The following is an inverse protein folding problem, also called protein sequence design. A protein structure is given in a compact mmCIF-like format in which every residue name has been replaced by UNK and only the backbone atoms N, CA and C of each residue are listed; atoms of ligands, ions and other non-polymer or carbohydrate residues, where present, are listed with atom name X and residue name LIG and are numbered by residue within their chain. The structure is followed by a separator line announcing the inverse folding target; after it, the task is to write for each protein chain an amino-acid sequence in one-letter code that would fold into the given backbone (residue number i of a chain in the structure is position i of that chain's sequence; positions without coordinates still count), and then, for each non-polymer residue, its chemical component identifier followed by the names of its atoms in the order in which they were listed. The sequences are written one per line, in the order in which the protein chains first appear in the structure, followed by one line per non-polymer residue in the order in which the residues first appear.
data_IF_431466292408
#
_entry.id   IF_431466292408
#
_cell.length_a   1.000
_cell.length_b   1.000
_cell.length_c   1.000
_cell.angle_alpha   90.00
_cell.angle_beta   90.00
_cell.angle_gamma   90.00
#
_symmetry.space_group_name_H-M   'P 1'
#
loop_
_entity.id
_entity.type
_entity.pdbx_description
1 polymer ?
#
# COMPACT_ATOMS: atom_id res chain seq x y z
N UNK A 1 -0.83 -21.65 -19.37
CA UNK A 1 -1.54 -20.27 -18.24
C UNK A 1 -1.11 -18.55 -18.20
N UNK A 2 -2.65 -18.42 -18.40
CA UNK A 2 -2.23 -16.84 -18.62
C UNK A 2 -1.57 -15.81 -17.32
N UNK A 3 -0.60 -14.88 -17.70
CA UNK A 3 0.36 -14.27 -16.96
C UNK A 3 0.35 -12.84 -17.30
N UNK A 4 -0.11 -12.25 -16.04
CA UNK A 4 -0.12 -10.70 -16.56
C UNK A 4 1.84 -10.46 -15.59
N UNK A 5 2.14 -9.30 -16.60
CA UNK A 5 3.85 -8.56 -16.13
C UNK A 5 3.45 -7.42 -15.80
N UNK A 6 3.75 -6.44 -14.02
CA UNK A 6 3.60 -5.53 -13.99
C UNK A 6 5.05 -5.18 -12.93
N UNK A 7 5.11 -4.09 -13.11
CA UNK A 7 6.17 -3.07 -12.03
C UNK A 7 6.04 -1.74 -11.66
N UNK A 8 6.69 -1.79 -10.37
CA UNK A 8 6.15 -0.40 -10.15
C UNK A 8 7.25 0.37 -10.12
N UNK A 9 8.42 0.44 -10.99
CA UNK A 9 8.74 1.60 -12.48
C UNK A 9 9.29 1.02 -13.73
N UNK A 10 9.22 1.61 -14.83
CA UNK A 10 9.45 1.28 -15.96
C UNK A 10 10.70 0.04 -16.12
N UNK A 11 10.61 -0.86 -16.92
CA UNK A 11 11.62 -1.68 -17.01
C UNK A 11 11.36 -2.89 -18.29
N UNK A 12 12.67 -2.65 -18.85
CA UNK A 12 12.82 -4.42 -19.91
C UNK A 12 12.30 -5.05 -19.15
N UNK A 13 11.48 -5.95 -19.72
CA UNK A 13 11.02 -7.54 -19.69
C UNK A 13 11.54 -8.57 -20.48
N UNK A 14 12.08 -9.42 -19.85
CA UNK A 14 12.82 -10.49 -21.18
C UNK A 14 12.21 -11.76 -20.50
N UNK A 15 11.64 -12.53 -21.46
CA UNK A 15 11.27 -13.71 -21.42
C UNK A 15 12.14 -14.97 -21.58
N UNK A 16 12.72 -16.15 -21.27
CA UNK A 16 13.77 -16.72 -21.77
C UNK A 16 15.52 -16.11 -22.49
N UNK A 17 15.23 -15.24 -22.36
CA UNK A 17 16.70 -14.15 -22.76
C UNK A 17 15.97 -13.12 -23.79
N UNK A 18 14.92 -13.38 -24.50
CA UNK A 18 14.30 -12.31 -25.72
C UNK A 18 13.75 -11.30 -24.68
N UNK A 19 13.68 -10.42 -25.37
CA UNK A 19 13.09 -8.88 -25.42
C UNK A 19 11.63 -9.15 -25.69
N UNK A 20 10.74 -9.21 -24.50
CA UNK A 20 9.52 -9.43 -24.43
C UNK A 20 8.84 -7.74 -25.15
N UNK A 21 9.03 -7.09 -24.21
CA UNK A 21 8.11 -5.79 -23.97
C UNK A 21 8.67 -4.49 -22.76
N UNK A 22 8.39 -3.73 -22.53
CA UNK A 22 8.60 -3.00 -21.84
C UNK A 22 7.43 -3.08 -20.83
N UNK A 23 7.76 -3.12 -19.04
CA UNK A 23 6.63 -2.62 -18.26
C UNK A 23 6.58 -1.27 -17.82
N UNK A 24 6.12 -0.23 -17.92
CA UNK A 24 5.61 1.32 -17.97
C UNK A 24 4.67 1.61 -17.60
N UNK A 25 3.82 0.90 -16.47
CA UNK A 25 2.97 0.71 -15.94
C UNK A 25 1.33 0.34 -16.67
N UNK A 26 1.40 -0.06 -17.66
CA UNK A 26 0.63 -1.59 -18.59
C UNK A 26 0.91 -2.14 -18.33
N UNK A 27 0.22 -3.59 -17.77
CA UNK A 27 0.43 -4.59 -18.16
C UNK A 27 0.99 -5.31 -19.26
N UNK A 28 1.80 -6.24 -19.26
CA UNK A 28 1.98 -7.30 -20.82
C UNK A 28 1.35 -8.27 -20.05
N UNK A 29 1.25 -9.37 -21.12
CA UNK A 29 0.89 -10.92 -20.72
C UNK A 29 1.56 -11.55 -21.84
N UNK A 30 1.48 -13.14 -21.58
CA UNK A 30 1.79 -14.35 -21.87
C UNK A 30 0.90 -15.57 -21.82
N UNK A 31 0.82 -15.83 -22.72
CA UNK A 31 0.16 -17.42 -22.64
C UNK A 31 1.84 -18.35 -22.17
N UNK A 32 2.06 -18.86 -20.75
CA UNK A 32 3.57 -19.70 -20.68
C UNK A 32 2.53 -21.53 -20.13
N UNK A 33 3.22 -22.27 -20.40
CA UNK A 33 2.97 -23.41 -20.10
C UNK A 33 3.48 -23.45 -18.73
N UNK A 34 3.34 -23.62 -17.45
CA UNK A 34 4.55 -23.61 -16.31
C UNK A 34 5.59 -24.28 -16.15
N UNK A 35 5.38 -25.77 -17.12
CA UNK A 35 5.99 -27.13 -17.70
C UNK A 35 7.89 -26.49 -18.10
N UNK A 36 7.47 -25.50 -19.21
CA UNK A 36 8.38 -24.89 -19.88
C UNK A 36 9.78 -24.26 -19.31
N UNK A 37 9.21 -23.74 -17.79
CA UNK A 37 10.21 -23.67 -16.67
C UNK A 37 10.92 -22.03 -17.49
N UNK A 38 10.02 -21.00 -18.13
CA UNK A 38 10.86 -19.78 -18.74
C UNK A 38 11.19 -19.05 -18.02
N UNK A 39 12.63 -18.57 -17.94
CA UNK A 39 13.04 -17.82 -17.26
C UNK A 39 12.70 -16.42 -17.41
N UNK A 40 11.82 -14.91 -16.60
CA UNK A 40 11.50 -13.90 -16.41
C UNK A 40 12.69 -13.12 -16.06
N UNK A 41 12.79 -11.92 -16.45
CA UNK A 41 13.60 -11.03 -15.90
C UNK A 41 12.88 -9.80 -16.10
N UNK A 42 13.15 -8.23 -15.23
CA UNK A 42 12.71 -7.48 -15.09
C UNK A 42 14.00 -6.31 -14.70
N UNK A 43 14.16 -5.33 -15.97
CA UNK A 43 15.45 -4.72 -16.06
C UNK A 43 15.14 -3.06 -15.95
N UNK A 44 15.08 -3.10 -14.75
CA UNK A 44 15.35 -1.31 -14.53
C UNK A 44 16.21 -0.76 -14.98
N UNK A 45 15.59 0.92 -15.11
CA UNK A 45 16.56 1.53 -15.03
C UNK A 45 16.95 1.99 -13.53
N UNK A 46 18.33 2.53 -13.16
CA UNK A 46 18.92 2.89 -12.19
C UNK A 46 18.81 2.13 -11.13
N UNK A 47 18.68 0.55 -11.46
CA UNK A 47 18.57 -0.67 -10.00
C UNK A 47 18.49 -1.75 -11.00
N UNK A 48 19.17 -2.65 -10.10
CA UNK A 48 19.62 -4.19 -10.06
C UNK A 48 18.08 -4.94 -10.78
N UNK A 49 18.59 -5.94 -11.88
CA UNK A 49 17.01 -6.30 -12.25
C UNK A 49 16.55 -7.15 -11.20
N UNK A 50 15.74 -7.70 -11.33
CA UNK A 50 14.72 -9.14 -10.86
C UNK A 50 14.05 -10.45 -11.87
N UNK A 51 14.90 -11.12 -11.28
CA UNK A 51 14.46 -12.45 -12.51
C UNK A 51 14.21 -13.80 -11.60
N UNK A 52 13.61 -14.35 -12.10
CA UNK A 52 12.71 -15.83 -11.50
C UNK A 52 11.92 -16.97 -12.63
N UNK A 53 12.24 -18.27 -11.57
CA UNK A 53 11.38 -18.70 -13.26
C UNK A 53 10.24 -18.98 -12.69
N UNK A 54 9.31 -19.01 -14.47
CA UNK A 54 7.71 -19.16 -14.51
C UNK A 54 7.41 -20.49 -14.17
N UNK A 55 6.95 -20.74 -13.07
CA UNK A 55 6.34 -22.61 -12.55
C UNK A 55 5.15 -22.63 -11.91
N UNK A 56 4.86 -23.35 -11.30
CA UNK A 56 3.57 -23.98 -10.80
C UNK A 56 3.60 -23.32 -9.14
N UNK A 57 4.79 -22.78 -8.50
CA UNK A 57 5.09 -22.28 -7.21
C UNK A 57 4.65 -21.13 -7.12
N UNK A 58 4.66 -20.14 -8.24
CA UNK A 58 4.20 -18.81 -8.22
C UNK A 58 2.37 -18.58 -7.84
N UNK A 59 1.86 -19.63 -7.39
CA UNK A 59 0.58 -19.69 -7.29
C UNK A 59 0.69 -19.84 -5.70
N UNK A 60 1.74 -20.05 -5.11
CA UNK A 60 1.88 -20.76 -3.38
C UNK A 60 3.30 -19.86 -2.76
N UNK A 61 4.06 -19.25 -3.71
CA UNK A 61 5.44 -19.19 -3.11
C UNK A 61 5.95 -17.66 -4.47
N UNK A 62 5.47 -16.45 -3.79
CA UNK A 62 5.69 -15.35 -4.52
C UNK A 62 7.40 -15.04 -4.40
N UNK A 63 8.01 -14.55 -5.48
CA UNK A 63 9.41 -14.55 -5.80
C UNK A 63 9.54 -13.46 -4.92
N UNK A 64 10.86 -13.51 -4.20
CA UNK A 64 11.55 -12.20 -4.04
C UNK A 64 11.54 -11.07 -4.38
N UNK A 65 10.75 -9.77 -3.81
CA UNK A 65 10.27 -8.24 -4.27
C UNK A 65 9.43 -8.50 -5.41
N UNK A 66 8.61 -9.46 -5.41
CA UNK A 66 7.03 -9.61 -6.14
C UNK A 66 6.24 -9.71 -5.35
N UNK A 67 5.11 -9.40 -5.71
CA UNK A 67 3.74 -9.62 -5.44
C UNK A 67 2.64 -10.63 -6.22
N UNK A 68 2.40 -11.50 -6.21
CA UNK A 68 1.88 -12.36 -6.90
C UNK A 68 -0.04 -12.11 -6.44
N UNK A 69 -0.76 -11.85 -7.79
CA UNK A 69 -2.09 -11.72 -7.72
C UNK A 69 -2.81 -13.26 -8.18
N UNK A 70 -3.95 -13.69 -7.69
CA UNK A 70 -4.31 -15.00 -8.55
C UNK A 70 -5.50 -14.26 -9.07
N UNK A 71 -5.76 -14.16 -10.34
CA UNK A 71 -7.17 -13.22 -11.31
C UNK A 71 -8.01 -14.53 -11.67
N UNK A 72 -9.35 -14.49 -11.92
CA UNK A 72 -10.08 -15.57 -12.85
C UNK A 72 -9.51 -15.90 -13.73
N UNK A 73 -8.66 -15.37 -14.71
CA UNK A 73 -8.28 -16.03 -15.85
C UNK A 73 -6.33 -16.18 -15.95
N UNK A 74 -6.22 -16.30 -14.90
CA UNK A 74 -4.50 -16.20 -15.12
C UNK A 74 -3.82 -16.01 -13.57
N UNK A 75 -3.02 -15.19 -13.61
CA UNK A 75 -2.39 -14.81 -12.37
C UNK A 75 -1.15 -13.68 -13.17
N UNK A 76 -1.35 -12.78 -12.15
CA UNK A 76 -0.21 -10.91 -12.41
C UNK A 76 0.63 -11.37 -11.29
N UNK A 77 2.11 -11.10 -12.07
CA UNK A 77 3.47 -10.56 -11.10
C UNK A 77 3.47 -9.31 -11.47
N UNK A 78 3.32 -8.78 -9.76
CA UNK A 78 4.24 -7.67 -9.85
C UNK A 78 5.41 -7.10 -9.17
N UNK A 79 6.28 -6.75 -10.26
CA UNK A 79 7.41 -6.33 -9.08
C UNK A 79 7.41 -4.99 -8.37
N UNK A 80 7.35 -5.00 -7.23
CA UNK A 80 6.96 -4.17 -6.35
C UNK A 80 8.33 -3.54 -5.89
N UNK A 81 9.36 -4.40 -5.52
CA UNK A 81 11.08 -3.78 -5.71
C UNK A 81 11.98 -3.52 -6.30
N UNK A 82 13.00 -3.37 -6.82
CA UNK A 82 14.00 -3.43 -7.03
C UNK A 82 15.63 -3.06 -6.11
N UNK A 83 16.18 -4.01 -6.36
CA UNK A 83 17.11 -4.28 -5.37
C UNK A 83 18.30 -2.30 -5.98
N UNK A 84 18.41 -1.59 -5.12
CA UNK A 84 19.42 -0.28 -5.37
C UNK A 84 20.70 -0.82 -5.97
N UNK A 85 21.21 -0.27 -7.36
CA UNK A 85 22.48 -0.08 -8.09
C UNK A 85 23.32 0.27 -6.90
N UNK A 86 23.46 1.05 -6.17
CA UNK A 86 24.38 2.27 -5.51
C UNK A 86 23.92 1.43 -3.98
N UNK A 87 25.46 0.94 -3.09
CA UNK A 87 25.66 0.79 -1.79
C UNK A 87 26.46 1.73 -1.47
N UNK A 88 27.17 2.80 -1.54
CA UNK A 88 27.33 3.72 -1.42
C UNK A 88 26.95 4.26 0.20
N UNK A 89 27.09 4.35 1.20
CA UNK A 89 26.80 4.80 2.18
C UNK A 89 26.28 6.76 2.12
N UNK A 90 25.71 7.24 2.22
CA UNK A 90 25.20 8.31 2.54
C UNK A 90 24.41 8.61 3.92
N UNK A 91 24.58 9.38 4.73
CA UNK A 91 24.06 10.02 5.98
C UNK A 91 22.88 11.17 5.29
N UNK A 92 21.68 10.65 5.64
CA UNK A 92 20.81 11.59 5.23
C UNK A 92 20.18 12.39 6.52
N UNK A 93 20.01 11.63 7.77
CA UNK A 93 20.26 12.72 8.78
C UNK A 93 21.19 12.01 9.91
N UNK A 94 21.54 12.91 10.93
CA UNK A 94 22.08 11.96 12.31
C UNK A 94 21.73 13.41 13.60
N UNK A 95 20.91 13.19 14.82
CA UNK A 95 20.80 13.32 15.75
C UNK A 95 21.24 13.18 17.13
N UNK A 96 21.93 13.21 18.17
CA UNK A 96 22.09 13.07 19.37
C UNK A 96 21.43 13.39 20.58
N UNK A 97 20.59 12.72 21.36
CA UNK A 97 19.44 13.35 22.66
C UNK A 97 20.02 12.46 23.68
N UNK A 98 20.81 13.61 24.79
CA UNK A 98 20.87 12.55 25.74
C UNK A 98 21.53 11.27 25.87
N UNK A 99 22.45 10.59 25.93
CA UNK A 99 23.10 9.18 25.37
C UNK A 99 22.11 8.51 24.28
N UNK A 100 21.78 8.89 23.73
CA UNK A 100 20.85 8.04 22.17
C UNK A 100 21.61 8.97 20.78
N UNK A 101 21.74 8.18 19.68
CA UNK A 101 21.83 8.26 18.53
C UNK A 101 21.48 7.54 17.78
N UNK A 102 20.52 8.54 16.80
CA UNK A 102 19.64 7.98 16.12
C UNK A 102 20.17 9.05 14.64
N UNK A 103 20.84 7.94 13.63
CA UNK A 103 21.36 8.21 12.34
C UNK A 103 20.34 7.36 11.19
N UNK A 104 19.82 8.57 10.35
CA UNK A 104 18.83 7.80 9.20
C UNK A 104 20.33 7.60 8.09
N UNK A 105 20.17 6.82 7.21
CA UNK A 105 21.19 6.82 6.38
C UNK A 105 20.69 6.03 4.83
N UNK A 106 21.45 6.04 4.21
CA UNK A 106 21.30 5.42 2.80
C UNK A 106 22.20 4.32 2.56
N UNK A 107 22.35 2.90 2.08
CA UNK A 107 23.15 2.00 1.94
C UNK A 107 22.51 1.05 0.89
N UNK A 108 22.16 1.23 -0.01
CA UNK A 108 20.76 0.64 -0.89
C UNK A 108 19.72 1.36 -0.31
N UNK A 109 19.09 0.51 0.42
CA UNK A 109 17.83 1.13 1.02
C UNK A 109 18.01 2.04 2.12
N UNK A 110 17.25 2.99 2.36
CA UNK A 110 16.82 3.87 3.45
C UNK A 110 16.64 2.93 4.66
N UNK A 111 17.55 3.54 6.06
CA UNK A 111 17.35 2.54 7.15
C UNK A 111 17.65 3.66 8.60
N UNK A 112 17.12 3.08 9.54
CA UNK A 112 17.41 3.68 10.23
C UNK A 112 18.25 3.00 11.23
N UNK A 113 19.13 3.77 11.91
CA UNK A 113 19.90 3.08 13.14
C UNK A 113 19.60 3.74 14.24
N UNK A 114 19.34 3.39 15.63
CA UNK A 114 19.34 3.56 16.99
C UNK A 114 20.54 2.73 18.03
N UNK A 115 21.19 4.02 18.11
CA UNK A 115 22.23 3.19 19.11
C UNK A 115 21.32 4.29 20.60
N UNK A 116 21.25 3.41 21.79
CA UNK A 116 20.30 3.82 22.60
C UNK A 116 20.52 3.08 24.02
N UNK A 117 20.12 3.68 25.13
CA UNK A 117 20.98 2.63 26.50
C UNK A 117 20.30 0.98 26.31
N UNK A 118 19.18 0.98 25.75
CA UNK A 118 18.50 -0.59 25.09
C UNK A 118 19.13 -1.25 24.24
N UNK A 119 20.27 -0.51 23.60
CA UNK A 119 21.05 -1.84 22.41
C UNK A 119 21.61 -0.64 21.14
N UNK A 120 21.72 -1.24 20.35
CA UNK A 120 21.87 -1.20 19.17
C UNK A 120 20.55 -1.77 18.03
N UNK A 121 19.98 -0.98 16.62
CA UNK A 121 18.70 -1.60 16.12
C UNK A 121 19.16 -1.19 14.63
N UNK A 122 18.83 -1.64 13.51
CA UNK A 122 18.80 -1.10 12.58
C UNK A 122 17.10 -1.48 11.71
N UNK A 123 16.73 -0.60 11.33
CA UNK A 123 15.45 -0.65 10.73
C UNK A 123 14.95 0.08 9.30
N UNK A 124 14.42 -0.80 8.51
CA UNK A 124 14.45 -0.23 7.19
C UNK A 124 13.03 1.08 6.98
N UNK A 125 13.51 1.70 6.31
CA UNK A 125 12.61 3.13 5.72
C UNK A 125 12.25 3.10 4.59
N UNK A 126 10.97 3.58 3.75
CA UNK A 126 10.88 4.14 2.66
C UNK A 126 11.64 5.02 2.15
N UNK A 127 11.70 4.91 1.09
CA UNK A 127 12.79 6.10 0.34
C UNK A 127 11.76 7.61 0.85
N UNK A 128 10.68 7.87 1.22
CA UNK A 128 10.03 8.97 1.84
C UNK A 128 10.25 9.71 2.87
N UNK A 129 11.79 8.77 3.21
CA UNK A 129 12.76 9.30 4.66
C UNK A 129 14.05 10.13 3.89
N UNK A 130 14.25 10.66 2.42
CA UNK A 130 15.23 11.37 2.18
C UNK A 130 14.63 12.29 1.31
N UNK A 131 14.43 13.35 1.87
CA UNK A 131 15.54 13.99 2.88
C UNK A 131 14.27 13.40 4.13
N UNK A 132 14.68 13.55 5.81
CA UNK A 132 14.37 13.24 6.79
C UNK A 132 14.81 14.49 8.03
N UNK A 133 14.28 14.49 8.90
CA UNK A 133 13.96 15.36 10.14
C UNK A 133 14.01 14.29 11.42
N UNK A 134 15.08 14.11 11.98
CA UNK A 134 14.93 13.17 13.35
C UNK A 134 14.35 14.00 14.63
N UNK A 135 13.24 13.95 15.57
CA UNK A 135 12.91 14.37 16.78
C UNK A 135 12.85 13.25 17.69
N UNK A 136 13.00 13.77 19.34
CA UNK A 136 13.03 12.70 20.23
C UNK A 136 12.13 13.97 21.21
N UNK A 137 10.99 12.73 21.36
CA UNK A 137 9.73 13.43 22.49
C UNK A 137 9.03 12.54 23.14
N UNK A 138 8.78 12.42 24.29
CA UNK A 138 8.19 11.37 25.30
C UNK A 138 8.45 10.12 24.93
N UNK A 139 9.65 10.01 25.43
CA UNK A 139 10.68 8.70 24.78
C UNK A 139 10.65 7.82 23.33
N UNK A 140 10.10 8.42 22.73
CA UNK A 140 9.95 7.84 21.47
C UNK A 140 10.74 8.84 19.60
N UNK A 141 11.32 8.15 18.65
CA UNK A 141 11.94 8.65 17.85
C UNK A 141 11.27 9.04 16.79
N UNK A 142 10.50 10.75 16.37
CA UNK A 142 9.96 10.77 15.39
C UNK A 142 10.78 11.01 14.40
N UNK A 143 10.52 10.69 12.88
CA UNK A 143 11.10 10.31 11.39
C UNK A 143 10.15 10.88 10.65
N UNK A 144 10.43 12.30 10.15
CA UNK A 144 9.59 13.44 9.15
C UNK A 144 10.26 12.88 8.08
N UNK A 145 9.61 12.45 6.75
CA UNK A 145 9.91 12.54 5.95
C UNK A 145 9.41 13.22 4.92
N UNK A 146 9.29 13.71 3.86
CA UNK A 146 8.42 14.42 2.77
C UNK A 146 7.09 14.06 3.12
N UNK A 147 6.56 13.29 3.07
CA UNK A 147 4.66 13.29 3.55
C UNK A 147 5.06 11.74 4.00
N UNK A 148 5.57 11.80 5.27
CA UNK A 148 6.04 9.85 5.83
C UNK A 148 6.15 10.50 7.10
N UNK A 149 5.77 9.99 8.25
CA UNK A 149 5.84 9.79 9.64
C UNK A 149 6.05 8.18 9.91
N UNK A 150 7.04 8.17 10.55
CA UNK A 150 7.79 7.18 11.36
C UNK A 150 7.87 7.16 13.19
N UNK A 151 7.56 6.56 13.68
CA UNK A 151 7.71 7.03 15.11
C UNK A 151 8.31 5.55 15.30
N UNK A 152 9.77 5.82 16.49
CA UNK A 152 10.29 4.46 17.08
C UNK A 152 10.44 4.64 18.92
N UNK A 153 10.00 3.38 19.42
CA UNK A 153 10.45 3.04 20.32
C UNK A 153 12.12 2.65 20.63
N UNK A 154 12.89 3.35 21.57
CA UNK A 154 14.21 3.06 22.11
C UNK A 154 14.97 1.95 21.96
N UNK A 155 13.92 0.51 21.79
CA UNK A 155 14.52 -0.14 21.16
C UNK A 155 14.18 -0.84 19.88
N UNK A 156 14.28 0.11 19.43
CA UNK A 156 14.19 0.22 17.53
C UNK A 156 13.25 -0.58 16.76
N UNK A 157 11.86 -0.90 17.53
CA UNK A 157 10.53 -1.25 17.39
C UNK A 157 9.65 -0.33 16.98
N UNK A 158 9.20 -0.39 15.75
CA UNK A 158 8.30 0.58 14.75
C UNK A 158 6.78 0.66 15.51
N UNK A 159 6.50 1.89 16.21
CA UNK A 159 5.59 1.98 16.45
C UNK A 159 4.34 2.83 15.66
N UNK A 160 5.26 2.90 14.60
CA UNK A 160 4.06 4.03 13.35
C UNK A 160 4.90 4.42 11.96
N UNK A 161 4.08 4.07 11.49
CA UNK A 161 5.08 4.30 9.72
C UNK A 161 3.74 4.83 8.79
N UNK A 162 3.23 5.86 8.78
CA UNK A 162 2.09 5.91 7.86
C UNK A 162 2.51 7.06 7.04
N UNK A 163 2.14 7.79 6.24
CA UNK A 163 1.76 8.92 5.02
C UNK A 163 0.91 9.86 5.87
N UNK A 164 1.30 10.43 5.64
CA UNK A 164 0.92 12.03 6.35
C UNK A 164 0.56 13.56 5.81
N UNK A 165 -0.48 14.07 5.63
CA UNK A 165 -0.62 15.20 5.01
C UNK A 165 0.22 16.12 6.35
N UNK A 166 -0.31 16.17 7.67
CA UNK A 166 0.21 16.94 8.39
C UNK A 166 -0.02 16.27 9.45
N UNK A 167 0.70 16.38 10.79
CA UNK A 167 1.18 16.13 11.88
C UNK A 167 1.21 17.17 13.06
N UNK A 168 1.14 17.34 14.75
CA UNK A 168 0.96 17.62 15.43
C UNK A 168 1.01 17.04 16.85
N UNK A 169 2.45 17.17 17.63
CA UNK A 169 2.31 16.59 18.66
C UNK A 169 2.07 17.61 20.20
N UNK A 170 0.97 17.54 20.94
CA UNK A 170 0.76 18.36 21.94
C UNK A 170 0.61 17.51 22.91
N UNK A 171 0.80 17.82 24.43
CA UNK A 171 0.35 16.94 25.58
C UNK A 171 0.63 15.57 25.41
N UNK A 172 0.92 15.33 24.91
CA UNK A 172 1.67 13.35 24.70
C UNK A 172 0.86 12.97 23.61
N UNK A 173 0.01 13.98 22.78
CA UNK A 173 -1.38 12.97 21.81
C UNK A 173 -0.40 13.58 20.77
N UNK A 174 -0.35 12.70 19.63
CA UNK A 174 0.27 12.68 18.20
C UNK A 174 -1.39 12.92 17.81
N UNK A 175 -1.45 13.98 16.86
CA UNK A 175 -2.57 14.26 15.66
C UNK A 175 -1.89 13.90 14.34
N UNK A 176 -2.62 13.51 13.45
CA UNK A 176 -2.31 13.62 12.00
C UNK A 176 -3.48 13.22 11.56
N UNK A 177 -3.30 13.93 10.21
CA UNK A 177 -4.27 13.89 9.05
C UNK A 177 -3.60 12.68 7.71
N UNK A 178 -4.25 11.78 7.54
CA UNK A 178 -3.54 10.76 6.36
C UNK A 178 -4.36 10.49 5.33
N UNK A 179 -3.84 10.88 4.11
CA UNK A 179 -4.30 10.88 2.66
C UNK A 179 -4.86 9.14 2.87
N UNK A 180 -6.08 9.35 2.36
CA UNK A 180 -6.92 7.81 1.79
C UNK A 180 -6.58 7.69 0.55
N UNK A 181 -6.22 6.47 0.11
CA UNK A 181 -6.15 5.87 -1.18
C UNK A 181 -7.21 5.48 -1.82
N UNK A 182 -8.03 6.45 -2.47
CA UNK A 182 -9.31 6.10 -2.81
C UNK A 182 -9.56 6.84 -3.54
N UNK A 183 -10.27 6.86 -4.89
CA UNK A 183 -11.16 8.02 -5.69
C UNK A 183 -11.99 9.00 -5.57
N UNK A 184 -12.01 9.31 -4.03
CA UNK A 184 -12.49 10.43 -4.10
C UNK A 184 -11.68 11.51 -2.98
N UNK A 185 -10.42 10.84 -3.10
CA UNK A 185 -9.42 11.63 -1.99
C UNK A 185 -9.72 12.12 -0.97
N UNK A 186 -10.40 11.26 0.09
CA UNK A 186 -10.71 11.64 1.33
C UNK A 186 -9.46 11.72 1.92
N UNK A 187 -9.74 12.09 3.18
CA UNK A 187 -8.98 11.93 4.09
C UNK A 187 -9.44 11.47 5.75
N UNK A 188 -8.16 10.86 6.53
CA UNK A 188 -8.37 10.80 8.13
C UNK A 188 -7.91 11.15 9.32
N UNK A 189 -9.15 12.02 9.53
CA UNK A 189 -7.82 12.77 11.19
C UNK A 189 -7.96 11.40 12.34
N UNK A 190 -6.50 11.61 12.60
CA UNK A 190 -5.95 10.08 13.92
C UNK A 190 -5.44 11.02 14.62
N UNK A 191 -5.98 10.32 16.22
CA UNK A 191 -5.10 10.96 17.20
C UNK A 191 -4.39 9.78 17.58
N UNK A 192 -3.42 9.34 18.34
CA UNK A 192 -2.86 8.37 19.26
C UNK A 192 -2.30 9.18 20.74
N UNK A 193 -2.46 8.38 21.76
CA UNK A 193 -1.51 8.70 22.98
C UNK A 193 -0.39 8.07 22.80
N UNK A 194 0.83 9.11 23.70
CA UNK A 194 1.75 8.71 23.13
C UNK A 194 2.47 8.34 24.61
N UNK A 195 3.07 6.97 24.89
CA UNK A 195 4.02 6.81 25.62
C UNK A 195 5.54 6.45 25.20
N UNK A 196 6.37 5.91 26.19
CA UNK A 196 7.46 5.48 25.80
C UNK A 196 7.54 3.80 25.22
N UNK A 197 6.64 3.34 25.54
CA UNK A 197 5.83 2.01 24.79
C UNK A 197 5.77 1.87 23.27
N UNK A 198 5.33 2.94 22.60
CA UNK A 198 4.88 3.97 21.29
C UNK A 198 3.50 4.52 21.38
N UNK A 199 2.90 4.00 20.25
CA UNK A 199 1.87 5.04 19.76
C UNK A 199 0.37 4.07 19.62
N UNK A 200 -0.53 4.93 20.41
CA UNK A 200 -1.80 3.78 20.66
C UNK A 200 -3.45 4.93 20.28
N UNK A 201 -3.53 4.19 18.87
CA UNK A 201 -4.71 4.88 18.31
C UNK A 201 -5.43 5.37 19.40
N UNK A 202 -5.90 6.32 19.68
CA UNK A 202 -7.79 6.82 20.56
C UNK A 202 -8.58 7.43 19.43
N UNK A 203 -8.22 7.95 18.34
CA UNK A 203 -9.26 8.45 17.28
C UNK A 203 -8.99 7.95 16.02
N UNK A 204 -10.22 7.93 15.05
CA UNK A 204 -10.17 7.79 13.39
C UNK A 204 -11.46 8.02 13.06
N UNK A 205 -11.52 8.78 12.10
CA UNK A 205 -12.43 10.07 11.74
C UNK A 205 -11.85 10.11 10.30
N UNK A 206 -12.92 10.10 9.40
CA UNK A 206 -13.01 9.99 7.62
C UNK A 206 -13.78 11.68 7.59
N UNK A 207 -12.85 12.14 6.86
CA UNK A 207 -13.32 13.73 6.46
C UNK A 207 -13.90 13.19 5.13
N UNK A 208 -15.57 13.03 4.58
CA UNK A 208 -16.20 12.86 3.15
C UNK A 208 -15.71 14.07 2.05
N UNK A 209 -15.14 14.95 2.58
CA UNK A 209 -14.81 16.06 1.66
C UNK A 209 -13.46 15.95 0.98
N UNK A 210 -12.73 15.73 -0.06
CA UNK A 210 -11.52 15.95 -0.51
C UNK A 210 -11.06 17.45 -0.41
N UNK A 211 -9.64 17.63 -0.59
CA UNK A 211 -8.82 18.95 -0.38
C UNK A 211 -9.34 19.96 -1.55
N UNK A 212 -10.65 19.66 -2.54
CA UNK A 212 -11.06 20.66 -3.24
C UNK A 212 -12.62 21.23 -2.63
N UNK A 213 -13.14 20.71 -1.41
CA UNK A 213 -14.00 21.28 -1.31
C UNK A 213 -15.45 21.31 -1.61
N UNK A 214 -15.36 20.63 -2.74
CA UNK A 214 -16.65 20.47 -3.59
C UNK A 214 -16.87 18.82 -3.63
N UNK A 215 -18.49 18.65 -3.64
CA UNK A 215 -18.86 17.59 -3.72
C UNK A 215 -19.04 16.85 -4.81
N UNK A 216 -17.66 16.23 -5.17
CA UNK A 216 -17.51 15.71 -6.63
C UNK A 216 -18.24 14.65 -6.68
N UNK A 217 -19.91 15.15 -7.32
CA UNK A 217 -20.17 14.15 -7.45
C UNK A 217 -19.86 12.77 -8.87
N UNK A 218 -19.60 11.67 -7.98
CA UNK A 218 -18.91 10.32 -8.41
C UNK A 218 -19.57 10.15 -9.82
N UNK A 219 -18.58 9.85 -10.55
CA UNK A 219 -19.41 9.70 -12.14
C UNK A 219 -20.27 8.36 -12.16
N UNK A 220 -21.43 7.96 -12.52
CA UNK A 220 -21.98 6.86 -12.20
C UNK A 220 -21.46 5.55 -12.67
N UNK A 221 -20.62 5.85 -13.68
CA UNK A 221 -19.52 4.58 -14.03
C UNK A 221 -18.36 3.77 -13.03
N UNK A 222 -18.35 5.38 -12.16
CA UNK A 222 -17.35 5.01 -11.15
C UNK A 222 -18.22 4.83 -9.57
N UNK A 223 -19.48 4.57 -9.59
CA UNK A 223 -20.35 4.43 -8.45
C UNK A 223 -20.04 3.08 -7.62
N UNK A 224 -19.70 1.85 -8.53
CA UNK A 224 -19.47 0.78 -7.97
C UNK A 224 -18.30 0.84 -7.53
N UNK A 225 -16.80 1.33 -8.06
CA UNK A 225 -15.65 1.28 -7.77
C UNK A 225 -15.72 2.46 -6.17
N UNK A 226 -16.05 3.83 -6.12
CA UNK A 226 -16.02 4.30 -5.10
C UNK A 226 -17.29 3.58 -4.06
N UNK A 227 -18.17 3.14 -3.79
CA UNK A 227 -18.99 2.14 -3.07
C UNK A 227 -17.68 1.37 -2.75
N UNK A 228 -17.41 0.36 -3.45
CA UNK A 228 -16.25 -1.27 -2.56
C UNK A 228 -15.44 0.02 -1.92
N UNK A 229 -14.48 1.36 -2.47
CA UNK A 229 -13.57 1.20 -1.70
C UNK A 229 -14.18 2.20 -0.23
N UNK A 230 -15.39 3.20 -0.61
CA UNK A 230 -16.23 3.15 1.07
C UNK A 230 -16.21 2.06 1.95
N UNK A 231 -16.46 0.82 1.54
CA UNK A 231 -16.22 -0.23 2.20
C UNK A 231 -15.25 -0.36 2.87
N UNK A 232 -14.13 -0.31 2.32
CA UNK A 232 -12.72 -0.71 2.06
C UNK A 232 -12.04 0.16 3.64
N UNK A 233 -12.42 1.60 3.54
CA UNK A 233 -12.01 2.34 4.06
C UNK A 233 -13.12 2.64 5.70
N UNK A 234 -14.00 2.40 5.74
CA UNK A 234 -15.06 1.74 6.65
C UNK A 234 -15.81 3.28 6.80
N UNK A 235 -15.99 3.93 5.25
CA UNK A 235 -16.68 5.41 4.97
C UNK A 235 -17.96 5.24 5.22
N UNK A 236 -19.00 6.44 5.38
CA UNK A 236 -20.10 5.94 5.74
C UNK A 236 -20.85 5.70 3.67
N UNK A 237 -20.95 4.95 3.37
CA UNK A 237 -21.42 4.22 1.83
C UNK A 237 -22.95 4.26 2.09
N UNK A 238 -24.17 4.69 3.22
CA UNK A 238 -25.60 4.23 3.22
C UNK A 238 -25.91 5.41 1.84
N UNK A 239 -25.41 6.33 1.91
CA UNK A 239 -25.57 7.32 0.85
C UNK A 239 -25.69 6.48 -0.52
N UNK A 240 -25.20 5.79 -0.43
CA UNK A 240 -25.13 5.20 -2.11
C UNK A 240 -25.62 4.63 -2.45
N UNK A 241 -26.45 3.88 -1.67
CA UNK A 241 -27.54 2.29 -1.38
C UNK A 241 -28.68 3.19 -1.59
N UNK A 242 -29.61 2.25 -2.42
CA UNK A 242 -30.72 2.41 -2.25
C UNK A 242 -31.86 2.22 -1.19
N UNK A 243 -33.04 2.18 -0.93
CA UNK A 243 -33.89 1.95 0.16
C UNK A 243 -33.42 -0.06 0.99
N UNK A 244 -33.58 -0.37 -0.10
CA UNK A 244 -33.61 -1.96 0.47
C UNK A 244 -32.68 -1.77 0.77
N UNK A 245 -30.99 -1.82 0.13
CA UNK A 245 -30.04 -2.43 0.75
C UNK A 245 -29.70 -1.29 1.88
N UNK A 246 -29.76 -0.48 1.72
CA UNK A 246 -29.55 0.72 3.06
C UNK A 246 -29.67 0.02 4.58
N UNK A 247 -30.94 -0.53 4.41
CA UNK A 247 -31.26 -1.19 5.72
C UNK A 247 -30.24 -3.04 6.09
N UNK A 248 -29.88 -2.92 5.13
CA UNK A 248 -28.78 -3.87 4.96
C UNK A 248 -27.21 -3.52 5.34
N UNK A 249 -27.30 -2.52 5.15
CA UNK A 249 -25.68 -1.84 5.16
C UNK A 249 -24.24 -2.42 6.47
N UNK A 250 -25.10 -2.63 6.95
CA UNK A 250 -23.99 -3.50 8.33
C UNK A 250 -23.36 -4.56 8.07
N UNK A 251 -25.01 -5.13 7.49
CA UNK A 251 -24.58 -6.90 6.55
C UNK A 251 -23.51 -6.87 5.14
N UNK A 252 -23.44 -5.76 4.46
CA UNK A 252 -22.63 -5.71 3.25
C UNK A 252 -21.67 -6.19 3.59
N UNK A 253 -20.63 -5.20 4.28
CA UNK A 253 -19.04 -5.86 4.95
C UNK A 253 -18.74 -7.00 5.28
N UNK A 254 -19.92 -7.80 6.04
CA UNK A 254 -19.43 -9.44 6.49
C UNK A 254 -19.88 -9.98 4.81
N UNK A 255 -21.17 -9.23 4.16
CA UNK A 255 -20.84 -10.30 3.11
C UNK A 255 -19.13 -9.97 1.63
N UNK A 256 -18.88 -9.19 1.97
CA UNK A 256 -17.74 -8.75 1.11
C UNK A 256 -16.62 -9.47 1.69
N UNK A 257 -16.80 -9.83 3.40
CA UNK A 257 -15.75 -10.07 3.90
C UNK A 257 -14.38 -9.23 3.86
N UNK A 258 -13.37 -9.52 4.26
CA UNK A 258 -11.86 -8.99 4.46
C UNK A 258 -11.18 -8.87 2.97
N UNK A 259 -10.74 -7.57 2.65
CA UNK A 259 -10.29 -7.23 1.36
C UNK A 259 -9.17 -5.94 1.83
N UNK A 260 -8.09 -5.95 1.21
CA UNK A 260 -7.33 -4.73 0.99
C UNK A 260 -6.91 -3.89 0.19
N UNK A 261 -7.77 -3.99 -0.96
CA UNK A 261 -7.17 -3.05 -2.05
C UNK A 261 -8.80 -3.34 -2.97
N UNK A 262 -8.85 -2.44 -4.18
CA UNK A 262 -10.64 -2.59 -5.14
C UNK A 262 -9.52 -2.38 -6.09
N UNK A 263 -10.08 -3.10 -7.46
CA UNK A 263 -9.56 -3.22 -8.66
C UNK A 263 -10.48 -2.59 -9.64
N UNK A 264 -10.38 -1.98 -10.79
CA UNK A 264 -11.06 -1.54 -11.24
C UNK A 264 -11.04 -2.80 -12.53
N UNK A 265 -12.13 -3.26 -13.26
CA UNK A 265 -12.24 -4.12 -14.34
C UNK A 265 -12.75 -3.56 -15.57
N UNK A 266 -12.65 -4.60 -16.91
CA UNK A 266 -13.45 -3.59 -18.17
C UNK A 266 -14.74 -3.54 -18.14
N UNK A 267 -15.34 -4.10 -17.45
CA UNK A 267 -16.68 -3.62 -17.09
C UNK A 267 -17.09 -3.11 -15.85
N UNK A 268 -17.41 -1.45 -15.98
CA UNK A 268 -17.57 -0.80 -14.80
C UNK A 268 -18.29 -0.98 -13.34
N UNK A 269 -19.29 -1.72 -14.29
CA UNK A 269 -19.79 -2.72 -12.68
C UNK A 269 -19.27 -3.75 -11.99
N UNK A 270 -18.48 -3.98 -12.27
CA UNK A 270 -17.62 -5.10 -11.74
C UNK A 270 -16.74 -4.53 -11.06
N UNK A 271 -16.15 -4.52 -10.00
CA UNK A 271 -14.50 -4.58 -9.03
C UNK A 271 -13.89 -5.74 -8.74
N UNK A 272 -12.69 -5.82 -8.80
CA UNK A 272 -12.17 -7.17 -7.98
C UNK A 272 -11.48 -6.53 -6.58
N UNK A 273 -12.27 -7.37 -5.47
CA UNK A 273 -12.11 -6.95 -4.09
C UNK A 273 -10.08 -8.11 -3.90
N UNK A 274 -9.50 -7.19 -3.74
CA UNK A 274 -8.16 -8.00 -3.19
C UNK A 274 -7.68 -8.49 -2.14
N UNK A 275 -7.80 -9.58 -2.04
CA UNK A 275 -7.53 -10.26 -0.49
C UNK A 275 -6.14 -10.84 -0.03
N UNK A 276 -5.69 -10.66 0.89
CA UNK A 276 -4.52 -11.25 1.15
C UNK A 276 -4.74 -12.72 1.43
N UNK A 277 -4.11 -13.36 0.98
CA UNK A 277 -3.37 -15.26 1.38
C UNK A 277 -2.70 -15.41 2.08
N UNK A 278 -1.25 -15.12 1.64
CA UNK A 278 -0.29 -14.42 2.32
C UNK A 278 1.03 -13.26 2.15
N UNK A 279 1.77 -13.50 2.77
CA UNK A 279 2.85 -12.74 2.50
C UNK A 279 3.26 -12.64 0.87
N UNK A 280 2.78 -11.60 0.48
CA UNK A 280 3.02 -11.21 -1.11
C UNK A 280 2.29 -11.69 -2.31
N UNK A 281 1.33 -12.66 -1.34
CA UNK A 281 0.09 -13.78 -2.16
C UNK A 281 -1.14 -12.93 -2.04
N UNK A 282 -1.61 -12.70 -3.02
CA UNK A 282 -3.33 -11.89 -2.88
C UNK A 282 -4.27 -12.76 -3.79
N UNK A 283 -5.59 -13.08 -3.95
CA UNK A 283 -6.52 -13.17 -4.10
C UNK A 283 -7.63 -12.36 -4.67
N UNK A 284 -8.41 -12.20 -6.22
CA UNK A 284 -9.16 -11.30 -6.85
C UNK A 284 -10.26 -12.06 -6.08
N UNK A 285 -11.40 -12.15 -6.04
CA UNK A 285 -12.81 -12.02 -6.16
C UNK A 285 -13.54 -10.85 -6.57
N UNK A 286 -14.34 -11.21 -7.54
CA UNK A 286 -14.82 -10.23 -8.56
C UNK A 286 -16.64 -9.86 -7.98
N UNK A 287 -16.77 -8.63 -7.67
CA UNK A 287 -18.24 -7.98 -7.70
C UNK A 287 -19.11 -7.59 -8.51
N UNK A 288 -19.94 -7.69 -8.75
CA UNK A 288 -20.88 -6.89 -9.84
C UNK A 288 -21.97 -6.29 -9.05
N UNK A 289 -21.83 -4.79 -8.65
CA UNK A 289 -22.61 -3.88 -8.65
C UNK A 289 -23.93 -3.71 -9.53
N UNK A 290 -25.61 -3.35 -9.19
CA UNK A 290 -26.40 -3.20 -9.69
C UNK A 290 -26.77 -1.83 -9.61
N UNK A 291 -26.21 -0.98 -10.54
CA UNK A 291 -26.78 0.23 -10.09
C UNK A 291 -28.22 0.64 -10.88
N UNK A 292 -29.20 1.19 -10.33
CA UNK A 292 -30.25 1.45 -10.73
C UNK A 292 -30.80 3.37 -10.06
N UNK A 293 -31.28 3.99 -10.93
CA UNK A 293 -31.34 5.52 -10.22
C UNK A 293 -30.52 6.23 -9.69
N UNK A 294 -28.99 5.59 -10.05
CA UNK A 294 -27.84 6.26 -9.50
C UNK A 294 -28.30 5.76 -8.41
N UNK A 295 -27.92 4.64 -7.79
CA UNK A 295 -28.09 4.31 -6.46
C UNK A 295 -27.44 2.20 -6.43
N UNK A 296 -26.51 1.86 -5.74
CA UNK A 296 -26.73 0.39 -5.80
C UNK A 296 -27.71 0.16 -4.98
N UNK A 297 -28.27 -1.18 -6.04
CA UNK A 297 -29.84 -1.88 -5.64
C UNK A 297 -29.18 -2.94 -5.81
N UNK A 298 -27.97 -3.90 -6.08
CA UNK A 298 -28.14 -4.84 -5.35
C UNK A 298 -26.40 -5.07 -5.84
N UNK A 299 -26.10 -6.40 -5.36
CA UNK A 299 -24.35 -6.80 -4.95
C UNK A 299 -24.19 -8.15 -5.37
N UNK A 300 -23.42 -8.47 -6.39
CA UNK A 300 -23.21 -10.16 -6.81
C UNK A 300 -21.70 -10.32 -6.58
N UNK A 301 -21.48 -11.54 -6.45
CA UNK A 301 -20.30 -12.33 -6.01
C UNK A 301 -19.94 -13.83 -6.73
#
# INVERSE_FOLDING_TARGET
MKIYFLSSRPCALMLGGVFFGMTDRFERFAEIEPKDNVFAEFIPEGALPVGFFLTEKLRFSPPEHCEVYLLRDGIAVYVRDFPPSDFSLKIIAQERFVGNLATVFRQGNVQLSLETAKGFSVSPLSDDFDPCSVQFESGLFFLRGQNALAVFTADGKCALNEQVTSFQIENNTLSATLPLSDSRHRRAECSWALTEEGCFRTSFRILETGEAGAEETVREELLPYAFFESVLIGADFAQMLNDELREKADHIRAFLGDFCSVTLTKDPATCGLVRKKKDRLYELRYFTAVVRDGKIADIRG
#
